data_IF_280121440464
#
_entry.id   IF_280121440464
#
_cell.length_a   1.000
_cell.length_b   1.000
_cell.length_c   1.000
_cell.angle_alpha   90.00
_cell.angle_beta   90.00
_cell.angle_gamma   90.00
#
_symmetry.space_group_name_H-M   'P 1'
#
loop_
_entity.id
_entity.type
_entity.pdbx_description
1 polymer ?
#
# COMPACT_ATOMS: atom_id res chain seq x y z
N UNK A 1 -58.42 27.95 41.39
CA UNK A 1 -57.93 29.41 41.76
C UNK A 1 -57.06 28.83 43.31
N UNK A 2 -56.13 29.11 43.11
CA UNK A 2 -55.61 29.65 44.62
C UNK A 2 -54.60 30.75 44.36
N UNK A 3 -54.78 32.11 44.33
CA UNK A 3 -53.27 33.08 43.98
C UNK A 3 -52.26 32.97 44.97
N UNK A 4 -51.39 33.68 44.62
CA UNK A 4 -50.17 33.71 45.21
C UNK A 4 -50.19 34.15 46.52
N UNK A 5 -49.75 33.16 47.23
CA UNK A 5 -49.75 33.33 48.87
C UNK A 5 -48.93 34.75 49.65
N UNK A 6 -49.06 35.87 49.85
CA UNK A 6 -48.61 36.65 50.15
C UNK A 6 -47.45 36.90 51.27
N UNK A 7 -47.22 37.56 51.78
CA UNK A 7 -46.00 37.69 52.73
C UNK A 7 -46.64 37.11 54.80
N UNK A 8 -47.80 37.07 54.58
CA UNK A 8 -48.66 36.79 55.69
C UNK A 8 -48.93 35.41 55.87
N UNK A 9 -48.70 34.42 54.98
CA UNK A 9 -49.16 33.08 55.01
C UNK A 9 -47.88 32.59 56.76
N UNK A 10 -49.06 32.99 57.64
CA UNK A 10 -48.16 32.32 59.19
C UNK A 10 -48.68 30.89 59.69
N UNK A 11 -47.85 30.31 58.08
CA UNK A 11 -47.26 28.69 57.82
C UNK A 11 -46.09 28.36 58.59
N UNK A 12 -45.19 28.43 59.71
CA UNK A 12 -44.12 28.07 60.13
C UNK A 12 -43.56 27.74 58.22
N UNK A 13 -42.41 28.43 57.73
CA UNK A 13 -41.42 28.11 56.79
C UNK A 13 -40.77 27.03 57.53
N UNK A 14 -40.98 25.28 56.96
CA UNK A 14 -40.25 24.42 57.29
C UNK A 14 -39.78 23.69 56.58
N UNK A 15 -38.00 23.51 56.89
CA UNK A 15 -37.15 23.11 55.66
C UNK A 15 -36.63 21.55 55.99
N UNK A 16 -38.20 20.59 56.73
CA UNK A 16 -37.57 19.71 57.33
C UNK A 16 -37.62 18.62 55.82
N UNK A 17 -36.88 17.45 56.00
CA UNK A 17 -37.27 16.53 54.65
C UNK A 17 -38.67 16.22 53.99
N UNK A 18 -39.63 16.20 55.43
CA UNK A 18 -40.84 16.07 55.13
C UNK A 18 -41.95 17.30 54.62
N UNK A 19 -41.35 18.23 54.55
CA UNK A 19 -42.03 19.62 53.88
C UNK A 19 -42.39 18.98 52.41
N UNK A 20 -41.22 18.71 51.47
CA UNK A 20 -41.64 18.48 50.22
C UNK A 20 -42.59 17.39 50.09
N UNK A 21 -43.01 16.44 50.94
CA UNK A 21 -43.98 15.61 51.29
C UNK A 21 -45.76 16.59 51.37
N UNK A 22 -45.50 17.56 52.59
CA UNK A 22 -46.73 18.25 52.82
C UNK A 22 -47.27 19.40 51.97
N UNK A 23 -46.21 20.24 51.50
CA UNK A 23 -46.41 21.14 50.21
C UNK A 23 -46.19 22.91 51.16
N UNK A 24 -45.68 22.54 52.29
CA UNK A 24 -45.26 23.63 53.32
C UNK A 24 -43.84 24.06 52.81
N UNK A 25 -43.45 23.69 52.03
CA UNK A 25 -42.14 24.32 50.78
C UNK A 25 -42.62 25.60 49.85
N UNK A 26 -41.59 26.54 50.31
CA UNK A 26 -41.61 28.12 49.40
C UNK A 26 -41.37 27.22 48.05
N UNK A 27 -42.19 27.58 47.52
CA UNK A 27 -42.14 28.18 45.80
C UNK A 27 -41.01 29.24 45.27
N UNK A 28 -40.14 28.35 44.71
CA UNK A 28 -39.14 29.88 44.14
C UNK A 28 -39.50 30.27 43.29
N UNK A 29 -39.72 32.29 43.44
CA UNK A 29 -40.11 33.02 42.28
C UNK A 29 -39.30 33.96 41.93
N UNK A 30 -39.04 35.14 42.32
CA UNK A 30 -38.15 36.46 41.99
C UNK A 30 -37.78 37.19 42.99
N UNK A 31 -38.79 36.38 44.14
CA UNK A 31 -38.27 37.39 45.62
C UNK A 31 -37.76 36.26 46.90
N UNK A 32 -37.66 34.80 46.15
CA UNK A 32 -37.25 33.54 47.08
C UNK A 32 -36.49 32.62 46.21
N UNK A 33 -35.46 32.65 46.03
CA UNK A 33 -34.31 31.97 45.25
C UNK A 33 -34.17 30.44 45.95
N UNK A 34 -34.48 30.33 47.22
CA UNK A 34 -33.80 28.90 48.09
C UNK A 34 -34.72 28.00 47.52
N UNK A 35 -34.24 26.93 46.84
CA UNK A 35 -35.25 25.86 47.13
C UNK A 35 -35.32 24.67 47.90
N UNK A 36 -34.07 24.80 48.10
CA UNK A 36 -32.85 23.85 49.66
C UNK A 36 -32.84 24.20 50.89
N UNK A 37 -32.83 23.45 52.10
CA UNK A 37 -32.23 23.72 53.22
C UNK A 37 -30.77 23.87 53.31
N UNK A 38 -29.79 24.28 53.79
CA UNK A 38 -28.13 24.15 54.03
C UNK A 38 -28.15 23.04 54.69
N UNK A 39 -29.06 22.23 55.14
CA UNK A 39 -28.80 21.21 55.77
C UNK A 39 -29.06 20.02 54.59
N UNK A 40 -29.82 20.14 53.77
CA UNK A 40 -30.16 18.91 52.55
C UNK A 40 -28.94 19.03 51.79
N UNK A 41 -28.38 20.71 51.25
CA UNK A 41 -27.22 21.42 50.33
C UNK A 41 -25.99 20.69 50.83
N UNK A 42 -25.69 20.46 52.02
CA UNK A 42 -25.11 19.89 53.40
C UNK A 42 -24.51 18.81 53.51
N UNK A 43 -25.68 17.58 53.16
CA UNK A 43 -26.26 16.34 53.08
C UNK A 43 -25.48 15.37 51.73
N UNK A 44 -26.32 16.49 50.60
CA UNK A 44 -25.77 16.22 49.02
C UNK A 44 -24.05 16.24 48.94
N UNK A 45 -23.87 17.54 49.28
CA UNK A 45 -22.24 18.10 48.92
C UNK A 45 -21.86 16.85 49.84
N UNK A 46 -21.84 16.36 51.02
CA UNK A 46 -21.08 15.35 51.52
C UNK A 46 -21.64 13.76 51.32
N UNK A 47 -22.41 13.63 50.38
CA UNK A 47 -22.64 12.03 49.63
C UNK A 47 -21.46 12.30 48.18
N UNK A 48 -22.10 13.72 47.59
CA UNK A 48 -21.29 13.96 46.26
C UNK A 48 -19.31 13.96 46.28
N UNK A 49 -19.32 14.58 47.37
CA UNK A 49 -17.73 14.81 47.60
C UNK A 49 -17.02 13.36 48.51
N UNK A 50 -18.26 12.56 48.55
CA UNK A 50 -17.27 10.69 49.25
C UNK A 50 -16.27 10.71 48.80
N UNK A 51 -15.65 10.77 49.39
CA UNK A 51 -13.62 10.06 49.35
C UNK A 51 -14.03 8.79 48.37
N UNK A 52 -14.72 8.18 47.90
CA UNK A 52 -14.94 7.07 47.65
C UNK A 52 -15.39 7.42 45.91
N UNK A 53 -16.31 8.78 45.91
CA UNK A 53 -16.80 9.05 44.41
C UNK A 53 -15.56 9.88 44.07
N UNK A 54 -14.84 10.74 44.33
CA UNK A 54 -13.70 11.41 44.19
C UNK A 54 -12.82 10.59 44.03
N UNK A 55 -12.51 9.44 44.34
CA UNK A 55 -11.19 8.79 44.30
C UNK A 55 -11.56 7.77 43.35
N UNK A 56 -12.71 7.22 42.90
CA UNK A 56 -13.25 6.91 41.70
C UNK A 56 -12.73 7.81 40.49
N UNK A 57 -12.63 8.85 40.54
CA UNK A 57 -12.71 10.16 39.58
C UNK A 57 -11.44 10.09 39.28
N UNK A 58 -10.41 10.45 40.16
CA UNK A 58 -8.77 10.41 40.06
C UNK A 58 -8.27 9.31 39.76
N UNK A 59 -8.96 8.15 40.30
CA UNK A 59 -8.40 6.62 39.64
C UNK A 59 -8.67 6.87 37.95
N UNK A 60 -10.09 7.21 37.37
CA UNK A 60 -10.15 6.83 36.33
C UNK A 60 -9.35 8.23 35.48
N UNK A 61 -9.41 9.32 35.87
CA UNK A 61 -8.42 10.21 35.00
C UNK A 61 -7.04 9.41 34.99
N UNK A 62 -6.62 9.15 35.94
CA UNK A 62 -4.92 8.41 35.85
C UNK A 62 -4.62 7.23 34.92
N UNK A 63 -5.88 6.42 34.91
CA UNK A 63 -5.81 5.13 34.11
C UNK A 63 -6.15 6.25 32.39
N UNK A 64 -7.24 6.86 32.18
CA UNK A 64 -7.32 7.68 30.60
C UNK A 64 -5.95 7.88 30.38
N UNK A 65 -5.25 8.70 30.98
CA UNK A 65 -3.86 9.55 30.86
C UNK A 65 -3.03 8.35 30.37
N UNK A 66 -2.73 7.35 31.43
CA UNK A 66 -2.61 5.85 30.60
C UNK A 66 -2.41 5.51 29.30
N UNK A 67 -4.13 5.50 29.27
CA UNK A 67 -4.41 4.94 28.26
C UNK A 67 -4.36 5.20 26.52
N UNK A 68 -4.25 7.19 27.15
CA UNK A 68 -4.06 7.89 26.09
C UNK A 68 -2.49 7.75 25.81
N UNK A 69 -1.60 8.04 26.62
CA UNK A 69 -0.09 8.06 26.59
C UNK A 69 0.26 6.54 25.60
N UNK A 70 -0.33 5.19 25.99
CA UNK A 70 -0.19 4.32 25.37
C UNK A 70 -0.75 4.10 23.70
N UNK A 71 -1.93 4.33 23.68
CA UNK A 71 -2.60 4.77 22.33
C UNK A 71 -1.57 4.94 21.46
N UNK A 72 -0.51 6.46 22.12
CA UNK A 72 0.22 7.50 20.77
C UNK A 72 1.40 6.45 21.11
N UNK A 73 1.85 5.98 21.94
CA UNK A 73 3.14 4.72 21.33
C UNK A 73 2.95 3.83 20.67
N UNK A 74 1.72 2.95 20.94
CA UNK A 74 0.70 1.59 19.90
C UNK A 74 1.10 2.32 18.82
N UNK A 75 0.87 3.93 18.54
CA UNK A 75 0.49 4.31 16.69
C UNK A 75 1.85 4.60 16.56
N UNK A 76 2.49 5.60 17.16
CA UNK A 76 4.11 5.71 16.22
C UNK A 76 4.89 4.40 16.33
N UNK A 77 4.45 3.12 17.29
CA UNK A 77 5.58 2.24 16.89
C UNK A 77 4.92 1.63 15.55
N UNK A 78 3.35 1.78 15.67
CA UNK A 78 3.09 1.20 14.12
C UNK A 78 3.00 1.86 12.86
N UNK A 79 3.14 3.12 13.10
CA UNK A 79 3.91 4.09 11.98
C UNK A 79 5.37 3.90 11.63
N UNK A 80 6.58 3.41 12.72
CA UNK A 80 7.74 3.53 12.23
C UNK A 80 7.55 1.83 12.08
N UNK A 81 7.23 0.92 11.90
CA UNK A 81 7.11 -0.65 11.30
C UNK A 81 6.64 -0.34 9.74
N UNK A 82 5.53 0.78 9.43
CA UNK A 82 4.46 0.78 8.37
C UNK A 82 6.12 1.26 7.05
N UNK A 83 6.25 2.69 7.88
CA UNK A 83 7.87 3.08 7.10
C UNK A 83 9.06 2.38 6.74
N UNK A 84 9.54 1.62 7.59
CA UNK A 84 10.42 0.73 8.02
C UNK A 84 10.01 -0.44 6.81
N UNK A 85 8.97 -0.70 6.60
CA UNK A 85 8.25 -1.85 5.51
C UNK A 85 7.89 -1.20 4.33
N UNK A 86 7.95 -0.11 4.03
CA UNK A 86 7.80 0.92 2.75
C UNK A 86 9.62 0.99 2.43
N UNK A 87 10.09 1.10 2.75
CA UNK A 87 11.99 2.07 2.78
C UNK A 87 12.28 0.43 2.49
N UNK A 88 11.94 -0.59 2.99
CA UNK A 88 12.46 -1.64 1.90
C UNK A 88 11.77 -2.20 1.08
N UNK A 89 10.62 -1.87 0.14
CA UNK A 89 9.69 -2.42 -0.55
C UNK A 89 10.58 -1.34 -1.61
N UNK A 90 10.51 -0.11 -1.14
CA UNK A 90 11.15 0.91 -2.59
C UNK A 90 12.33 -0.08 -2.42
N UNK A 91 13.66 -0.02 -1.28
CA UNK A 91 14.90 -0.36 -2.19
C UNK A 91 14.75 -1.92 -3.02
N UNK A 92 14.06 -2.28 -2.68
CA UNK A 92 13.48 -3.64 -3.80
C UNK A 92 13.19 -3.50 -5.06
N UNK A 93 11.90 -2.75 -5.03
CA UNK A 93 11.49 -2.53 -6.16
C UNK A 93 12.80 -1.76 -7.33
N UNK A 94 13.36 -0.62 -6.39
CA UNK A 94 14.65 0.67 -7.09
C UNK A 94 15.59 -0.55 -7.56
N UNK A 95 16.17 -1.76 -6.77
CA UNK A 95 16.81 -2.76 -7.56
C UNK A 95 16.34 -3.64 -8.38
N UNK A 96 15.13 -4.26 -8.49
CA UNK A 96 14.17 -4.53 -9.62
C UNK A 96 14.22 -3.63 -11.13
N UNK A 97 13.59 -2.53 -10.31
CA UNK A 97 13.38 -1.29 -11.96
C UNK A 97 15.39 -1.65 -12.48
N UNK A 98 16.47 -1.53 -12.02
CA UNK A 98 17.81 -1.35 -12.38
C UNK A 98 17.90 -2.77 -13.07
N UNK A 99 17.43 -4.04 -12.61
CA UNK A 99 18.00 -5.47 -13.00
C UNK A 99 16.91 -5.42 -14.49
N UNK A 100 15.70 -5.08 -14.73
CA UNK A 100 14.95 -4.62 -15.74
C UNK A 100 15.21 -4.07 -16.74
N UNK A 101 15.71 -2.23 -16.28
CA UNK A 101 16.66 -2.04 -17.24
C UNK A 101 17.58 -2.00 -18.23
N UNK A 102 18.83 -3.13 -16.72
CA UNK A 102 20.34 -3.95 -17.62
C UNK A 102 19.51 -4.58 -18.59
N UNK A 103 18.64 -5.38 -18.05
CA UNK A 103 18.42 -6.79 -19.31
C UNK A 103 17.76 -6.70 -20.35
N UNK A 104 16.98 -5.10 -20.32
CA UNK A 104 16.43 -4.79 -21.51
C UNK A 104 17.27 -4.19 -22.32
N UNK A 105 18.42 -3.16 -21.49
CA UNK A 105 19.62 -3.34 -22.96
C UNK A 105 20.77 -4.12 -23.25
N UNK A 106 20.56 -5.10 -22.51
CA UNK A 106 21.17 -6.04 -23.08
C UNK A 106 20.49 -7.18 -23.79
N UNK A 107 19.45 -7.43 -24.18
CA UNK A 107 18.01 -7.65 -25.38
C UNK A 107 18.22 -7.36 -26.11
N UNK A 108 18.62 -5.62 -26.01
CA UNK A 108 18.39 -5.12 -27.00
C UNK A 108 19.65 -4.95 -28.16
N UNK A 109 20.80 -4.72 -27.42
CA UNK A 109 22.14 -5.33 -28.17
C UNK A 109 22.33 -6.24 -28.50
N UNK A 110 21.87 -7.37 -28.22
CA UNK A 110 21.83 -8.81 -28.37
C UNK A 110 20.97 -8.68 -30.07
N UNK A 111 19.60 -8.41 -29.91
CA UNK A 111 18.83 -8.31 -31.19
C UNK A 111 19.49 -7.49 -32.26
N UNK A 112 20.20 -5.86 -31.62
CA UNK A 112 21.42 -5.42 -33.11
C UNK A 112 22.03 -6.03 -33.67
N UNK A 113 23.16 -7.06 -32.84
CA UNK A 113 24.35 -8.03 -33.36
C UNK A 113 23.85 -9.22 -34.27
N UNK A 114 22.25 -10.00 -33.55
CA UNK A 114 21.73 -10.86 -34.28
C UNK A 114 21.11 -10.20 -35.82
N UNK A 115 20.28 -8.89 -36.21
CA UNK A 115 20.41 -8.31 -36.89
C UNK A 115 21.64 -7.74 -38.21
N UNK A 116 22.49 -7.62 -37.67
CA UNK A 116 23.67 -7.28 -38.24
C UNK A 116 24.39 -8.51 -38.93
N UNK A 117 24.14 -10.10 -38.18
CA UNK A 117 24.96 -11.30 -38.28
C UNK A 117 23.79 -11.55 -39.97
N UNK A 118 22.34 -11.68 -39.64
CA UNK A 118 21.39 -11.42 -40.47
C UNK A 118 21.70 -11.28 -41.29
N UNK A 119 21.87 -9.88 -41.71
CA UNK A 119 22.10 -9.03 -42.80
C UNK A 119 23.46 -9.51 -43.60
N UNK A 120 24.58 -9.96 -42.65
CA UNK A 120 26.06 -10.10 -43.30
C UNK A 120 25.81 -11.35 -43.78
N UNK A 121 24.99 -12.82 -43.45
CA UNK A 121 24.77 -13.95 -43.86
C UNK A 121 23.90 -13.65 -45.14
N UNK A 122 22.79 -13.09 -45.36
CA UNK A 122 22.14 -13.02 -46.64
C UNK A 122 22.94 -12.55 -47.62
N UNK A 123 23.99 -11.51 -46.93
CA UNK A 123 24.82 -11.13 -48.37
C UNK A 123 25.55 -12.39 -48.63
N UNK A 124 26.33 -12.65 -47.74
CA UNK A 124 27.66 -14.25 -48.12
C UNK A 124 26.60 -15.43 -48.95
N UNK A 125 25.40 -15.26 -48.63
CA UNK A 125 24.35 -16.48 -49.28
C UNK A 125 23.92 -16.05 -51.10
N UNK A 126 24.01 -15.03 -51.15
CA UNK A 126 23.82 -14.37 -52.36
C UNK A 126 25.47 -14.48 -53.28
N UNK A 127 26.23 -13.99 -52.47
CA UNK A 127 27.29 -13.72 -53.11
C UNK A 127 27.88 -15.28 -53.70
N UNK A 128 27.09 -16.41 -52.86
CA UNK A 128 27.54 -17.89 -53.11
C UNK A 128 26.84 -18.53 -53.91
N UNK A 129 25.62 -18.20 -54.49
CA UNK A 129 24.64 -18.41 -54.96
C UNK A 129 25.13 -18.32 -56.49
N UNK A 130 26.02 -17.67 -56.97
CA UNK A 130 26.48 -17.46 -58.32
C UNK A 130 27.61 -18.71 -58.73
N UNK A 131 28.63 -18.60 -57.70
CA UNK A 131 29.35 -19.75 -58.14
C UNK A 131 28.52 -21.47 -57.95
N UNK A 132 28.10 -21.42 -57.52
CA UNK A 132 27.13 -22.81 -56.86
C UNK A 132 26.91 -23.07 -58.20
N UNK A 133 25.73 -22.36 -58.80
CA UNK A 133 24.99 -22.35 -60.05
C UNK A 133 26.09 -22.67 -60.59
N UNK A 134 27.03 -21.72 -61.15
CA UNK A 134 28.23 -22.00 -62.52
C UNK A 134 28.56 -23.62 -61.88
N UNK A 135 29.30 -24.10 -61.16
CA UNK A 135 29.70 -25.29 -60.79
C UNK A 135 28.88 -26.54 -61.08
N UNK A 136 27.60 -26.41 -60.91
CA UNK A 136 26.06 -26.96 -60.95
C UNK A 136 26.22 -27.02 -62.27
N UNK A 137 26.16 -26.01 -63.31
CA UNK A 137 26.19 -25.96 -64.80
C UNK A 137 26.83 -26.48 -65.66
N UNK A 138 28.23 -26.41 -64.84
CA UNK A 138 29.54 -26.69 -65.81
C UNK A 138 29.51 -28.28 -65.57
N UNK A 139 29.10 -28.84 -64.48
CA UNK A 139 28.56 -30.15 -64.31
C UNK A 139 27.57 -30.96 -64.68
N UNK A 140 26.38 -30.04 -65.59
CA UNK A 140 25.53 -30.88 -65.62
C UNK A 140 25.86 -30.48 -67.79
N UNK A 141 27.07 -29.55 -68.05
CA UNK A 141 27.33 -29.75 -69.34
C UNK A 141 28.46 -31.13 -69.48
N UNK A 142 28.85 -31.66 -68.64
CA UNK A 142 29.97 -32.79 -69.18
C UNK A 142 28.95 -34.06 -69.22
N UNK A 143 28.00 -33.49 -68.57
CA UNK A 143 27.27 -35.13 -68.79
C UNK A 143 26.59 -35.62 -69.99
N UNK A 144 26.79 -34.20 -70.84
CA UNK A 144 26.29 -34.34 -72.29
C UNK A 144 27.53 -34.79 -73.47
N UNK A 145 28.73 -34.94 -72.67
CA UNK A 145 29.99 -35.43 -73.58
C UNK A 145 29.66 -36.44 -74.06
N UNK A 146 29.77 -37.23 -75.12
CA UNK A 146 29.60 -38.09 -76.58
C UNK A 146 30.91 -38.97 -75.48
N UNK A 147 30.77 -40.53 -76.23
CA UNK A 147 31.62 -41.43 -75.78
C UNK A 147 33.12 -41.85 -77.19
N UNK A 148 33.91 -41.54 -76.60
CA UNK A 148 34.32 -41.59 -75.50
C UNK A 148 35.14 -41.00 -74.64
N UNK A 149 34.74 -39.80 -74.40
CA UNK A 149 35.19 -38.65 -74.06
C UNK A 149 33.97 -38.21 -73.13
N UNK A 150 33.17 -39.15 -72.18
CA UNK A 150 32.32 -39.13 -71.27
C UNK A 150 33.69 -39.82 -70.36
N UNK A 151 34.04 -39.17 -69.69
CA UNK A 151 35.56 -39.37 -68.57
C UNK A 151 35.39 -38.40 -67.72
N UNK A 152 35.48 -39.55 -66.24
CA UNK A 152 36.02 -38.49 -64.91
C UNK A 152 36.66 -37.87 -64.51
N UNK A 153 36.92 -36.25 -65.26
CA UNK A 153 38.77 -35.75 -65.31
C UNK A 153 38.70 -35.06 -63.93
N UNK A 154 39.64 -34.68 -63.84
CA UNK A 154 40.40 -33.78 -62.59
C UNK A 154 39.18 -32.61 -62.30
N UNK A 155 38.96 -32.03 -63.31
CA UNK A 155 38.15 -30.71 -63.33
C UNK A 155 36.39 -31.36 -62.74
N UNK A 156 36.39 -32.52 -63.44
CA UNK A 156 34.91 -32.80 -62.20
C UNK A 156 35.10 -33.06 -60.60
N UNK A 157 36.31 -34.13 -61.17
CA UNK A 157 36.41 -33.81 -59.42
C UNK A 157 36.48 -32.39 -58.42
N UNK A 158 37.34 -31.63 -59.41
CA UNK A 158 37.20 -30.03 -58.47
C UNK A 158 36.37 -29.54 -58.50
N UNK A 159 35.20 -29.54 -59.54
CA UNK A 159 33.67 -28.92 -59.37
C UNK A 159 32.51 -29.59 -58.42
N UNK A 160 32.88 -30.97 -58.35
CA UNK A 160 32.12 -31.67 -57.21
C UNK A 160 32.41 -31.34 -55.86
N UNK A 161 33.84 -30.85 -55.36
CA UNK A 161 34.16 -30.58 -54.08
C UNK A 161 33.81 -29.08 -54.26
N UNK A 162 33.90 -28.17 -55.19
CA UNK A 162 33.70 -26.79 -55.06
C UNK A 162 32.02 -26.84 -54.33
N UNK A 163 31.01 -27.81 -55.17
CA UNK A 163 29.59 -27.69 -54.90
C UNK A 163 29.44 -28.11 -53.86
N UNK A 164 30.15 -29.31 -53.32
CA UNK A 164 30.21 -29.94 -51.53
C UNK A 164 30.52 -28.40 -50.66
N UNK A 165 31.27 -27.33 -50.81
CA UNK A 165 31.71 -26.62 -49.96
C UNK A 165 30.77 -25.58 -50.11
N UNK A 166 29.89 -25.37 -50.83
CA UNK A 166 28.83 -23.78 -51.05
C UNK A 166 27.32 -24.61 -50.49
#
# INVERSE_FOLDING_TARGET
GMGPIGPWAAGHLDWTPQAGCTGVRPVVDKYSITRYSTGEWRKNNQYTLTPRATDKARALEIQTKKDIEKAFVDMTTKLDDSNKKLDNRIKDLSYWKKQVEKTVFAITDEIDKLDENRVKLKGACKILMMPEAISRECLELRTNRYEPDLVRDDAEQELIKEVAIV
#
